data_IF_096643575697
#
_entry.id   IF_096643575697
#
_cell.length_a   1.000
_cell.length_b   1.000
_cell.length_c   1.000
_cell.angle_alpha   90.00
_cell.angle_beta   90.00
_cell.angle_gamma   90.00
#
_symmetry.space_group_name_H-M   'P 1'
#
loop_
_entity.id
_entity.type
_entity.pdbx_description
1 polymer ?
#
# COMPACT_ATOMS: atom_id res chain seq x y z
N UNK A 1 -39.94 22.13 0.41
CA UNK A 1 -39.93 21.79 2.17
C UNK A 1 -37.91 21.92 1.76
N UNK A 2 -37.67 23.21 2.40
CA UNK A 2 -35.78 23.20 2.29
C UNK A 2 -35.47 22.69 3.68
N UNK A 3 -34.67 21.72 3.45
CA UNK A 3 -34.24 20.60 4.32
C UNK A 3 -33.07 21.75 4.64
N UNK A 4 -32.46 22.83 5.81
CA UNK A 4 -32.00 23.46 6.32
C UNK A 4 -30.80 22.53 6.76
N UNK A 5 -30.17 22.00 6.10
CA UNK A 5 -28.64 21.19 6.87
C UNK A 5 -28.28 22.30 7.72
N UNK A 6 -28.69 21.91 9.02
CA UNK A 6 -28.23 22.84 10.62
C UNK A 6 -26.51 21.87 10.56
N UNK A 7 -25.33 22.69 9.62
CA UNK A 7 -24.32 21.87 9.57
C UNK A 7 -23.52 22.25 10.82
N UNK A 8 -23.28 21.35 11.53
CA UNK A 8 -22.34 21.11 12.53
C UNK A 8 -21.00 21.39 12.72
N UNK A 9 -20.67 22.64 13.16
CA UNK A 9 -19.06 23.22 13.47
C UNK A 9 -18.33 22.15 13.68
N UNK A 10 -18.73 21.11 15.35
CA UNK A 10 -18.18 20.36 15.90
C UNK A 10 -18.06 19.12 14.93
N UNK A 11 -19.03 18.51 14.32
CA UNK A 11 -18.84 17.56 13.28
C UNK A 11 -17.91 17.73 12.32
N UNK A 12 -17.88 19.06 11.34
CA UNK A 12 -17.14 19.19 10.54
C UNK A 12 -15.85 19.36 10.83
N UNK A 13 -15.28 19.62 12.43
CA UNK A 13 -14.00 19.34 13.03
C UNK A 13 -13.76 18.27 12.94
N UNK A 14 -14.31 17.70 13.42
CA UNK A 14 -14.30 15.81 13.68
C UNK A 14 -13.93 15.28 12.34
N UNK A 15 -14.77 15.51 11.09
CA UNK A 15 -14.96 14.85 10.04
C UNK A 15 -13.56 15.38 9.19
N UNK A 16 -13.30 16.32 9.45
CA UNK A 16 -11.38 17.02 9.15
C UNK A 16 -10.45 15.91 9.63
N UNK A 17 -10.86 15.86 11.17
CA UNK A 17 -9.59 15.69 12.17
C UNK A 17 -9.72 13.94 11.50
N UNK A 18 -11.01 13.37 11.42
CA UNK A 18 -10.80 11.85 11.01
C UNK A 18 -10.00 11.48 9.99
N UNK A 19 -10.30 12.69 8.85
CA UNK A 19 -9.69 12.31 7.43
C UNK A 19 -8.15 12.44 7.52
N UNK A 20 -7.89 13.52 8.15
CA UNK A 20 -6.48 13.74 8.34
C UNK A 20 -5.80 12.47 9.37
N UNK A 21 -6.37 11.81 10.12
CA UNK A 21 -5.87 10.67 10.84
C UNK A 21 -6.03 9.35 9.99
N UNK A 22 -6.94 9.37 8.98
CA UNK A 22 -7.36 8.38 7.97
C UNK A 22 -6.04 8.31 6.96
N UNK A 23 -5.85 9.34 6.21
CA UNK A 23 -4.31 9.85 5.28
C UNK A 23 -3.39 9.45 6.12
N UNK A 24 -2.91 9.80 7.26
CA UNK A 24 -1.83 9.77 8.05
C UNK A 24 -1.64 8.31 8.46
N UNK A 25 -2.47 7.25 8.78
CA UNK A 25 -2.48 6.35 9.13
C UNK A 25 -2.24 5.00 7.78
N UNK A 26 -2.68 5.35 6.26
CA UNK A 26 -2.47 5.04 5.10
C UNK A 26 -0.96 5.27 4.96
N UNK A 27 -0.60 6.19 5.27
CA UNK A 27 1.29 7.01 4.73
C UNK A 27 1.97 6.11 5.35
N UNK A 28 1.77 5.89 6.94
CA UNK A 28 2.12 5.58 7.75
C UNK A 28 2.56 3.62 7.79
N UNK A 29 1.49 2.94 7.76
CA UNK A 29 1.30 1.88 7.23
C UNK A 29 2.18 1.33 5.58
N UNK A 30 2.17 2.54 4.76
CA UNK A 30 2.97 2.88 3.57
C UNK A 30 4.53 2.43 4.09
N UNK A 31 5.13 3.30 4.84
CA UNK A 31 6.62 3.53 5.06
C UNK A 31 6.87 2.29 6.06
N UNK A 32 6.31 1.62 7.09
CA UNK A 32 6.49 0.80 8.05
C UNK A 32 6.35 -0.58 7.20
N UNK A 33 5.29 -0.44 6.15
CA UNK A 33 5.49 -2.03 5.45
C UNK A 33 6.51 -3.02 5.23
N UNK A 34 7.72 -1.88 4.54
CA UNK A 34 9.38 -2.53 4.02
C UNK A 34 10.10 -3.19 5.81
N UNK A 35 10.12 -2.49 6.60
CA UNK A 35 10.21 -2.35 8.24
C UNK A 35 9.49 -3.86 8.69
N UNK A 36 8.62 -4.46 8.43
CA UNK A 36 7.68 -5.51 8.76
C UNK A 36 8.39 -7.33 7.41
N UNK A 37 9.43 -6.95 6.18
CA UNK A 37 9.56 -7.59 5.67
C UNK A 37 8.22 -7.68 4.43
N UNK A 38 7.29 -6.84 4.07
CA UNK A 38 6.45 -6.13 2.69
C UNK A 38 4.91 -7.24 3.29
N UNK A 39 4.96 -8.21 4.55
CA UNK A 39 4.06 -8.63 5.04
C UNK A 39 3.05 -7.72 5.88
N UNK A 40 1.99 -7.94 5.15
CA UNK A 40 0.56 -6.95 5.74
C UNK A 40 -0.01 -8.13 6.67
N UNK A 41 0.35 -9.55 6.95
CA UNK A 41 0.09 -10.13 7.85
C UNK A 41 0.63 -9.65 8.94
N UNK A 42 1.79 -9.64 9.16
CA UNK A 42 2.48 -9.43 9.71
C UNK A 42 2.16 -7.92 10.30
N UNK A 43 2.51 -6.79 9.72
CA UNK A 43 1.75 -5.51 9.67
C UNK A 43 0.06 -5.72 10.81
N UNK A 44 -0.84 -6.36 10.40
CA UNK A 44 -2.16 -6.17 11.01
C UNK A 44 -1.92 -7.16 12.37
N UNK A 45 -1.23 -8.18 12.26
CA UNK A 45 -1.08 -8.93 13.56
C UNK A 45 -0.52 -7.76 15.12
N UNK A 46 0.47 -7.11 14.63
CA UNK A 46 1.21 -6.22 15.70
C UNK A 46 -0.13 -4.60 15.60
N UNK A 47 -0.48 -4.38 14.47
CA UNK A 47 -1.62 -3.63 15.06
C UNK A 47 -2.77 -3.91 15.56
N UNK A 48 -3.33 -5.21 15.41
CA UNK A 48 -4.55 -5.25 16.13
C UNK A 48 -4.01 -5.97 17.54
N UNK A 49 -2.64 -6.45 18.16
CA UNK A 49 -2.19 -6.45 19.26
C UNK A 49 -2.07 -5.31 19.81
N UNK A 50 -1.87 -3.88 19.47
CA UNK A 50 -1.45 -2.77 20.07
C UNK A 50 -2.84 -1.90 20.18
N UNK A 51 -3.99 -2.45 19.50
CA UNK A 51 -5.42 -1.79 19.01
C UNK A 51 -6.05 -2.89 20.59
N UNK A 52 -5.84 -3.88 20.88
CA UNK A 52 -6.04 -4.59 22.58
C UNK A 52 -5.47 -4.19 23.39
N UNK A 53 -4.02 -3.62 23.43
CA UNK A 53 -3.57 -2.69 24.82
C UNK A 53 -4.27 -1.35 24.92
N UNK A 54 -4.42 -1.04 23.99
CA UNK A 54 -4.34 0.46 24.18
C UNK A 54 -6.58 0.91 24.45
N UNK A 55 -7.03 -0.28 23.75
CA UNK A 55 -8.61 -0.37 23.85
C UNK A 55 -9.39 -0.55 25.66
N UNK A 56 -8.03 -1.36 26.45
CA UNK A 56 -7.83 -1.66 27.95
C UNK A 56 -8.36 -0.54 28.65
N UNK A 57 -7.14 0.64 28.49
CA UNK A 57 -7.29 1.65 29.32
C UNK A 57 -8.54 2.60 28.73
N UNK A 58 -8.87 2.51 27.78
CA UNK A 58 -10.41 3.40 27.21
C UNK A 58 -11.42 3.17 27.36
N UNK A 59 -11.33 1.88 27.60
CA UNK A 59 -12.97 1.07 28.55
C UNK A 59 -12.89 1.11 30.03
N UNK A 60 -11.72 1.26 30.46
CA UNK A 60 -11.65 2.02 31.54
C UNK A 60 -12.02 3.32 32.07
N UNK A 61 -11.79 4.33 31.31
CA UNK A 61 -12.19 5.44 31.01
C UNK A 61 -13.18 6.07 30.75
N UNK A 62 -13.91 5.31 29.99
CA UNK A 62 -15.41 5.21 29.11
C UNK A 62 -16.48 4.66 30.30
N UNK A 63 -15.95 4.02 31.58
CA UNK A 63 -16.58 3.16 32.30
C UNK A 63 -17.39 1.83 31.51
N UNK A 64 -17.01 2.04 30.46
CA UNK A 64 -17.70 0.25 30.08
C UNK A 64 -17.68 -1.01 30.87
N UNK A 65 -16.24 -1.59 31.41
CA UNK A 65 -16.10 -2.15 32.06
C UNK A 65 -16.99 -2.75 33.11
N UNK A 66 -17.59 -1.47 33.92
CA UNK A 66 -18.46 -1.63 35.27
C UNK A 66 -20.18 -1.75 34.05
N UNK A 67 -19.93 -1.51 32.82
CA UNK A 67 -21.66 -1.54 32.31
C UNK A 67 -21.96 -3.13 31.51
N UNK A 68 -20.78 -3.50 30.77
CA UNK A 68 -20.83 -4.79 30.25
C UNK A 68 -21.27 -5.88 30.51
N UNK A 69 -20.71 -6.29 32.17
CA UNK A 69 -21.56 -7.39 32.57
C UNK A 69 -23.08 -7.73 32.89
N UNK A 70 -23.55 -6.45 32.98
CA UNK A 70 -25.02 -6.03 33.62
C UNK A 70 -25.89 -6.24 32.02
N UNK A 71 -25.47 -6.21 30.95
CA UNK A 71 -26.09 -6.02 29.81
C UNK A 71 -26.78 -7.51 29.36
N UNK A 72 -27.84 -7.37 28.91
CA UNK A 72 -28.93 -8.41 28.88
C UNK A 72 -28.23 -9.12 27.48
N UNK A 73 -27.68 -8.27 27.08
CA UNK A 73 -27.00 -9.22 25.61
C UNK A 73 -26.37 -10.20 25.24
N UNK A 74 -25.22 -9.96 26.51
CA UNK A 74 -24.46 -10.40 26.80
C UNK A 74 -23.76 -12.00 26.66
N UNK A 75 -24.72 -12.31 27.29
CA UNK A 75 -25.49 -13.91 27.36
C UNK A 75 -26.23 -14.50 25.77
N UNK A 76 -26.61 -13.73 24.89
CA UNK A 76 -27.42 -14.15 24.33
C UNK A 76 -26.41 -14.17 22.87
N UNK A 77 -26.68 -15.85 22.01
CA UNK A 77 -25.85 -16.31 21.13
C UNK A 77 -25.78 -15.62 20.46
N UNK A 78 -27.25 -14.82 19.58
CA UNK A 78 -26.91 -13.78 18.33
C UNK A 78 -25.95 -12.73 18.75
N UNK A 79 -26.03 -12.17 20.13
CA UNK A 79 -24.75 -10.96 20.52
C UNK A 79 -23.58 -11.76 19.53
N UNK A 80 -22.96 -12.67 20.18
CA UNK A 80 -21.57 -13.56 20.03
C UNK A 80 -21.76 -13.53 18.50
N UNK A 81 -22.49 -14.40 17.28
CA UNK A 81 -22.61 -14.38 16.26
C UNK A 81 -22.43 -13.17 15.69
N UNK A 82 -23.02 -12.07 15.74
CA UNK A 82 -22.89 -10.88 15.08
C UNK A 82 -21.27 -10.01 15.25
N UNK A 83 -21.18 -10.80 16.69
CA UNK A 83 -19.87 -9.78 17.10
C UNK A 83 -18.63 -10.86 16.49
N UNK A 84 -18.63 -12.02 16.40
CA UNK A 84 -17.67 -12.70 15.90
C UNK A 84 -17.33 -12.84 14.08
N UNK A 85 -18.82 -12.44 13.45
CA UNK A 85 -19.17 -12.24 11.86
C UNK A 85 -18.35 -10.80 11.56
N UNK A 86 -19.35 -9.68 12.61
CA UNK A 86 -18.41 -8.26 12.35
C UNK A 86 -17.27 -8.67 12.66
N UNK A 87 -16.52 -9.45 13.58
CA UNK A 87 -15.06 -9.74 13.59
C UNK A 87 -14.19 -9.70 12.60
N UNK A 88 -15.29 -10.84 12.39
CA UNK A 88 -14.44 -11.32 11.00
C UNK A 88 -14.32 -10.38 9.70
N UNK A 89 -15.32 -10.03 9.35
CA UNK A 89 -14.92 -8.97 8.19
C UNK A 89 -14.44 -8.16 8.26
N UNK A 90 -14.45 -7.24 9.92
CA UNK A 90 -13.28 -6.31 10.03
C UNK A 90 -11.86 -6.38 9.79
N UNK A 91 -12.09 -7.62 9.99
CA UNK A 91 -10.49 -8.45 10.09
C UNK A 91 -9.93 -8.45 8.35
N UNK A 92 -10.80 -8.91 7.58
CA UNK A 92 -10.99 -9.63 6.18
C UNK A 92 -10.98 -7.63 5.83
N UNK A 93 -11.91 -7.02 6.37
CA UNK A 93 -11.68 -5.31 5.66
C UNK A 93 -10.42 -4.99 5.85
N UNK A 94 -9.60 -5.34 6.92
CA UNK A 94 -8.17 -4.49 7.75
C UNK A 94 -7.50 -5.27 6.70
N UNK A 95 -7.31 -6.27 6.26
CA UNK A 95 -6.32 -6.92 5.59
C UNK A 95 -6.08 -6.36 4.04
N UNK A 96 -7.06 -5.85 3.67
CA UNK A 96 -7.66 -5.99 2.45
C UNK A 96 -7.35 -4.07 1.70
N UNK A 97 -8.01 -3.35 2.30
CA UNK A 97 -6.90 -2.00 2.52
C UNK A 97 -5.50 -1.85 3.18
N UNK A 98 -4.99 -3.24 3.67
CA UNK A 98 -3.43 -3.02 3.82
C UNK A 98 -3.21 -3.57 2.62
N UNK A 99 -3.04 -4.24 1.74
CA UNK A 99 -3.41 -4.97 0.27
C UNK A 99 -3.38 -3.71 -0.55
N UNK A 100 -4.38 -2.83 -0.45
CA UNK A 100 -4.31 -1.95 -1.74
C UNK A 100 -3.62 -0.64 -1.41
N UNK A 101 -2.84 -0.33 -0.14
CA UNK A 101 -2.06 0.55 0.46
C UNK A 101 -1.18 -0.05 -0.27
N UNK A 102 -0.56 -0.97 -0.05
CA UNK A 102 0.76 -1.30 -0.65
C UNK A 102 0.89 -2.14 -2.00
N UNK A 103 -0.27 -2.55 -2.88
CA UNK A 103 -0.37 -2.28 -3.84
C UNK A 103 -0.14 -1.30 -4.68
N UNK A 104 -0.94 0.00 -4.10
CA UNK A 104 -0.78 1.71 -4.79
C UNK A 104 0.10 2.73 -3.95
N UNK A 105 -0.45 3.66 -3.88
CA UNK A 105 0.16 5.01 -2.81
C UNK A 105 -0.40 5.70 -1.65
N UNK A 106 -0.09 5.90 -1.03
CA UNK A 106 -1.58 6.15 0.36
C UNK A 106 -2.00 7.70 -0.33
N UNK A 107 -1.55 8.25 -1.48
CA UNK A 107 -2.60 9.14 -2.02
C UNK A 107 -3.65 8.74 -2.50
N UNK A 108 -3.32 7.36 -3.58
CA UNK A 108 -4.23 6.59 -4.55
C UNK A 108 -5.67 5.85 -3.35
N UNK A 109 -5.08 5.28 -2.71
CA UNK A 109 -5.82 4.73 -1.63
C UNK A 109 -6.67 5.52 -1.25
N UNK A 110 -6.39 6.26 -0.87
CA UNK A 110 -7.21 7.89 0.08
C UNK A 110 -8.76 8.16 -1.49
N UNK A 111 -8.26 8.31 -2.50
CA UNK A 111 -9.07 8.96 -3.73
C UNK A 111 -9.97 7.67 -3.89
N UNK A 112 -9.41 6.65 -4.05
CA UNK A 112 -10.27 4.93 -4.31
C UNK A 112 -11.01 5.39 -3.15
N UNK A 113 -10.55 5.46 -2.00
CA UNK A 113 -12.00 5.12 -0.89
C UNK A 113 -12.90 6.56 -0.87
N UNK A 114 -12.82 7.38 -1.25
CA UNK A 114 -13.78 8.53 -1.44
C UNK A 114 -14.70 8.06 -2.68
N UNK A 115 -13.82 7.62 -4.01
CA UNK A 115 -14.66 6.83 -5.30
C UNK A 115 -15.70 5.72 -4.97
N UNK A 116 -15.22 4.76 -3.83
CA UNK A 116 -15.78 4.14 -3.63
C UNK A 116 -17.30 4.25 -2.89
N UNK A 117 -16.75 4.65 -1.79
CA UNK A 117 -17.78 5.85 -0.92
C UNK A 117 -18.96 6.31 -1.39
N UNK A 118 -18.54 7.20 -2.83
CA UNK A 118 -19.65 7.81 -3.74
C UNK A 118 -20.28 7.16 -4.09
N UNK A 119 -19.13 6.03 -5.30
CA UNK A 119 -19.87 4.90 -5.80
C UNK A 119 -20.94 3.78 -4.61
N UNK A 120 -20.82 3.58 -4.19
CA UNK A 120 -21.90 3.25 -2.60
C UNK A 120 -23.41 3.67 -2.27
N UNK A 121 -23.09 5.07 -2.02
CA UNK A 121 -24.07 5.80 -1.74
C UNK A 121 -25.30 6.31 -2.82
N UNK A 122 -24.39 6.21 -4.27
CA UNK A 122 -25.50 6.46 -5.99
C UNK A 122 -26.08 5.33 -5.81
N UNK A 123 -25.24 3.96 -6.05
CA UNK A 123 -25.89 2.34 -6.08
C UNK A 123 -26.93 2.79 -4.90
N UNK A 124 -26.60 2.81 -3.66
CA UNK A 124 -27.71 2.83 -2.46
C UNK A 124 -28.89 3.77 -2.94
N UNK A 125 -28.81 4.74 -3.19
CA UNK A 125 -29.95 5.68 -3.66
C UNK A 125 -30.58 4.84 -4.78
N UNK A 126 -30.04 4.16 -5.89
CA UNK A 126 -30.69 3.62 -6.74
C UNK A 126 -31.25 2.39 -6.85
N UNK A 127 -30.71 1.75 -5.34
CA UNK A 127 -31.50 0.63 -4.92
C UNK A 127 -32.35 0.32 -3.94
N UNK A 128 -32.63 1.64 -2.96
CA UNK A 128 -33.79 2.41 -2.04
C UNK A 128 -34.93 3.11 -2.54
N UNK A 129 -34.54 3.38 -4.25
CA UNK A 129 -35.60 4.35 -4.65
C UNK A 129 -35.80 5.45 -4.50
N UNK A 130 -34.85 6.23 -3.74
CA UNK A 130 -34.60 7.68 -3.10
C UNK A 130 -34.68 8.93 -4.04
N UNK A 131 -35.83 9.92 -3.68
CA UNK A 131 -35.72 10.79 -4.57
C UNK A 131 -34.39 11.97 -3.49
N UNK A 132 -33.64 12.24 -4.53
CA UNK A 132 -32.37 13.51 -4.33
C UNK A 132 -32.91 14.55 -5.16
N UNK A 133 -32.12 15.69 -4.55
CA UNK A 133 -32.13 16.97 -5.91
C UNK A 133 -31.13 16.94 -6.63
N UNK A 134 -31.34 17.58 -7.68
CA UNK A 134 -29.97 17.51 -9.12
C UNK A 134 -28.96 18.02 -8.14
N UNK A 135 -28.68 19.05 -7.38
CA UNK A 135 -27.87 19.25 -6.61
C UNK A 135 -26.68 17.87 -5.74
N UNK A 136 -27.52 17.30 -5.22
CA UNK A 136 -27.02 16.07 -4.57
C UNK A 136 -26.00 14.85 -5.92
N UNK A 137 -27.01 14.81 -6.90
CA UNK A 137 -26.32 14.04 -8.12
C UNK A 137 -25.53 14.68 -8.87
N UNK A 138 -24.97 15.95 -9.10
CA UNK A 138 -23.96 16.99 -9.69
C UNK A 138 -22.87 16.69 -8.74
N UNK A 139 -22.88 16.57 -7.54
CA UNK A 139 -21.98 16.63 -6.32
C UNK A 139 -21.27 14.74 -6.55
N UNK A 140 -21.98 14.07 -6.22
CA UNK A 140 -21.56 12.60 -6.62
C UNK A 140 -20.75 12.48 -8.31
N UNK A 141 -21.35 13.32 -8.94
CA UNK A 141 -20.84 13.26 -10.23
C UNK A 141 -19.26 13.60 -10.32
N UNK A 142 -19.16 15.25 -9.59
CA UNK A 142 -17.63 15.72 -9.48
C UNK A 142 -17.12 14.96 -9.24
N UNK A 143 -17.69 14.04 -7.78
CA UNK A 143 -16.46 13.05 -7.21
C UNK A 143 -15.81 12.40 -7.65
N UNK A 144 -17.13 11.32 -8.13
CA UNK A 144 -16.44 10.15 -9.07
C UNK A 144 -15.48 10.67 -10.77
N UNK A 145 -16.13 11.57 -11.41
CA UNK A 145 -15.17 12.27 -12.64
C UNK A 145 -13.85 12.54 -11.80
N UNK A 146 -13.72 13.67 -10.83
CA UNK A 146 -12.49 13.68 -10.16
C UNK A 146 -11.41 12.70 -9.78
N UNK A 147 -12.47 11.47 -9.11
CA UNK A 147 -11.36 10.17 -8.74
C UNK A 147 -10.76 9.82 -10.44
N UNK A 148 -11.50 9.88 -11.21
CA UNK A 148 -11.75 9.12 -12.19
C UNK A 148 -10.64 9.78 -13.65
N UNK A 149 -10.58 10.60 -13.44
CA UNK A 149 -9.82 11.92 -13.76
C UNK A 149 -7.83 11.89 -13.23
N UNK A 150 -7.63 11.70 -12.09
CA UNK A 150 -6.49 11.67 -11.15
C UNK A 150 -6.40 10.24 -11.05
N UNK A 151 -6.88 9.13 -10.84
CA UNK A 151 -6.13 7.37 -11.65
C UNK A 151 -5.97 7.91 -13.23
N UNK A 152 -6.42 8.74 -13.99
CA UNK A 152 -6.08 8.53 -15.32
C UNK A 152 -4.52 9.01 -15.44
N UNK A 153 -4.59 10.18 -15.01
CA UNK A 153 -3.43 10.98 -14.97
C UNK A 153 -2.33 9.75 -13.81
N UNK A 154 -2.81 9.48 -12.75
CA UNK A 154 -1.95 8.48 -12.05
C UNK A 154 -1.20 7.33 -13.02
N UNK A 155 -2.23 6.49 -13.80
CA UNK A 155 -1.82 5.82 -14.34
C UNK A 155 -0.82 6.19 -15.46
N UNK A 156 -0.88 7.54 -16.47
CA UNK A 156 0.36 7.42 -16.99
C UNK A 156 1.19 7.93 -16.44
N UNK A 157 1.55 8.33 -15.64
CA UNK A 157 2.71 8.59 -14.71
C UNK A 157 3.33 7.46 -13.84
N UNK A 158 2.46 6.34 -13.71
CA UNK A 158 3.22 5.06 -13.04
C UNK A 158 3.74 4.36 -14.24
N UNK A 159 2.76 4.30 -15.54
CA UNK A 159 3.37 3.75 -16.83
C UNK A 159 4.67 4.13 -16.95
N UNK A 160 5.14 5.88 -17.31
CA UNK A 160 6.18 6.31 -17.54
C UNK A 160 7.37 5.65 -16.80
N UNK A 161 6.97 5.77 -15.38
CA UNK A 161 8.07 5.95 -14.65
C UNK A 161 9.16 4.53 -14.77
N UNK A 162 7.76 3.18 -14.79
CA UNK A 162 7.94 1.93 -14.75
C UNK A 162 8.87 1.78 -16.29
N UNK A 163 8.73 2.18 -17.38
CA UNK A 163 9.52 2.52 -18.64
C UNK A 163 10.88 2.76 -18.48
N UNK A 164 11.05 3.87 -17.75
CA UNK A 164 12.23 4.54 -17.30
C UNK A 164 13.19 4.02 -16.27
N UNK A 165 12.44 2.95 -15.24
CA UNK A 165 13.28 1.89 -14.60
C UNK A 165 13.63 0.99 -15.19
N UNK A 166 12.61 0.27 -16.24
CA UNK A 166 13.38 -1.16 -17.08
C UNK A 166 14.75 -0.51 -17.81
N UNK A 167 14.44 0.68 -18.45
CA UNK A 167 15.61 1.27 -19.05
C UNK A 167 16.70 0.88 -18.58
N UNK A 168 16.70 2.05 -17.16
CA UNK A 168 17.91 1.91 -16.14
C UNK A 168 18.39 0.66 -16.05
N UNK A 169 17.47 0.14 -15.18
CA UNK A 169 18.35 -1.78 -15.23
C UNK A 169 18.80 -2.42 -16.05
N UNK A 170 18.21 -2.57 -17.64
CA UNK A 170 19.20 -2.65 -18.95
C UNK A 170 19.78 -2.25 -19.08
N UNK A 171 20.26 -0.78 -19.11
CA UNK A 171 21.59 -0.06 -18.62
C UNK A 171 22.46 -0.51 -18.16
N UNK A 172 22.35 -0.60 -16.92
CA UNK A 172 22.91 -0.82 -15.60
C UNK A 172 23.30 -2.81 -15.85
N UNK A 173 22.65 -3.41 -16.54
CA UNK A 173 22.83 -4.39 -16.88
C UNK A 173 24.12 -5.03 -17.88
N UNK A 174 24.05 -4.20 -18.89
CA UNK A 174 24.57 -4.01 -20.14
C UNK A 174 25.77 -3.46 -19.68
N UNK A 175 26.09 -2.27 -18.74
CA UNK A 175 27.47 -1.77 -18.22
C UNK A 175 28.16 -2.82 -17.24
N UNK A 176 27.47 -3.90 -16.40
CA UNK A 176 28.00 -4.67 -16.16
C UNK A 176 28.29 -5.89 -16.50
N UNK A 177 28.11 -6.44 -17.84
CA UNK A 177 28.46 -7.14 -18.66
C UNK A 177 29.08 -6.68 -19.41
N UNK A 178 29.77 -5.11 -19.65
CA UNK A 178 30.94 -4.89 -20.19
C UNK A 178 32.00 -5.07 -19.55
N UNK A 179 32.12 -4.31 -18.14
CA UNK A 179 32.49 -4.57 -17.14
C UNK A 179 33.64 -6.44 -17.28
N UNK A 180 32.52 -6.87 -17.07
CA UNK A 180 32.70 -8.62 -16.75
C UNK A 180 33.72 -9.24 -18.17
N UNK A 181 33.29 -8.61 -19.51
CA UNK A 181 33.80 -8.72 -20.58
C UNK A 181 35.09 -8.30 -20.74
N UNK A 182 35.43 -7.37 -20.19
CA UNK A 182 36.70 -6.63 -20.01
C UNK A 182 37.66 -7.27 -18.95
N UNK A 183 37.09 -7.81 -18.13
CA UNK A 183 37.74 -8.29 -17.28
C UNK A 183 38.43 -9.67 -17.72
N UNK A 184 37.68 -10.50 -18.43
CA UNK A 184 37.36 -11.48 -19.14
C UNK A 184 38.37 -11.66 -20.11
N UNK A 185 38.64 -10.45 -20.82
CA UNK A 185 39.69 -10.35 -21.96
C UNK A 185 40.42 -9.84 -21.17
N UNK A 186 40.89 -9.05 -20.10
CA UNK A 186 42.31 -8.79 -19.60
C UNK A 186 43.06 -9.90 -18.98
N UNK A 187 42.24 -11.11 -18.38
CA UNK A 187 42.87 -11.97 -18.06
C UNK A 187 43.15 -12.97 -19.40
N UNK A 188 42.54 -13.03 -20.11
CA UNK A 188 42.89 -13.93 -21.34
C UNK A 188 44.45 -13.18 -21.75
N UNK A 189 44.55 -11.87 -22.53
CA UNK A 189 45.02 -11.40 -22.94
C UNK A 189 46.80 -11.45 -21.90
N UNK A 190 46.75 -11.23 -20.20
CA UNK A 190 48.02 -11.96 -19.39
C UNK A 190 48.27 -13.33 -19.63
N UNK A 191 47.35 -14.07 -19.51
CA UNK A 191 47.56 -15.21 -19.72
C UNK A 191 48.53 -15.57 -21.42
N UNK A 192 47.73 -15.32 -22.18
CA UNK A 192 48.43 -15.31 -23.45
C UNK A 192 50.13 -14.78 -23.70
N UNK A 193 50.61 -13.65 -22.72
CA UNK A 193 51.87 -13.41 -22.95
C UNK A 193 52.63 -13.71 -22.05
N UNK A 194 51.89 -14.21 -20.70
CA UNK A 194 53.18 -15.34 -20.32
C UNK A 194 53.02 -16.61 -20.58
N UNK A 195 52.36 -17.00 -21.73
CA UNK A 195 52.36 -18.46 -22.58
C UNK A 195 53.55 -18.06 -23.32
N UNK A 196 53.49 -17.00 -24.11
CA UNK A 196 54.35 -16.11 -24.95
C UNK A 196 55.68 -16.28 -23.94
N UNK A 197 56.01 -15.73 -23.64
CA UNK A 197 57.45 -15.25 -22.53
C UNK A 197 57.86 -17.15 -21.77
N UNK A 198 56.92 -18.27 -21.32
CA UNK A 198 57.13 -19.41 -21.39
C UNK A 198 57.64 -20.16 -22.22
N UNK A 199 57.33 -19.82 -23.67
CA UNK A 199 57.83 -20.55 -25.17
C UNK A 199 59.38 -19.79 -25.42
N UNK A 200 59.07 -18.68 -25.38
CA UNK A 200 60.84 -17.97 -25.56
C UNK A 200 61.77 -18.20 -25.24
N UNK A 201 61.80 -18.52 -23.79
CA UNK A 201 62.10 -19.18 -22.82
C UNK A 201 63.07 -20.40 -22.89
N UNK A 202 61.66 -21.45 -23.35
CA UNK A 202 62.02 -22.83 -23.95
C UNK A 202 62.81 -22.91 -24.94
N UNK A 203 62.78 -22.10 -25.93
CA UNK A 203 63.07 -22.40 -27.56
C UNK A 203 64.42 -21.90 -27.42
N UNK A 204 64.85 -20.60 -26.39
CA UNK A 204 66.63 -20.47 -26.22
C UNK A 204 67.39 -21.57 -25.60
N UNK A 205 66.77 -22.67 -25.15
CA UNK A 205 67.43 -23.60 -24.67
C UNK A 205 68.05 -25.13 -25.67
N UNK A 206 67.45 -25.02 -26.83
CA UNK A 206 67.83 -25.97 -27.31
C UNK A 206 69.12 -25.70 -28.90
N UNK A 207 69.43 -24.92 -28.81
CA UNK A 207 70.43 -24.16 -29.86
C UNK A 207 72.02 -24.48 -29.19
N UNK A 208 71.86 -25.02 -27.68
CA UNK A 208 73.39 -24.76 -26.84
C UNK A 208 73.93 -26.29 -26.64
N UNK A 209 73.72 -27.33 -26.95
CA UNK A 209 73.72 -28.68 -26.85
C UNK A 209 73.57 -29.03 -28.98
N UNK A 210 74.91 -29.12 -29.46
CA UNK A 210 75.68 -30.21 -30.28
C UNK A 210 77.10 -29.67 -31.05
#
# INVERSE_FOLDING_TARGET
MLLVCTLSVIGVIFGVLASLCVALNAIFTKKTLPMVGDSIWRMTMYNNLNAVLLFLPLMLFTGELGTIPYSPNIVAPTFWLLMTLSGFFGFIMGYVTGWQIQATSALTHNISGTAKAAAQTVIAVGWWREVKPILWWLSNLVVLVGSAAYTWVQKRDMDKRFHENQGQETEKAEEIRKIKNSDENGIRLNGIHSAEQGLIKGKGINEESI
#
